data_IF_280792958822
#
_entry.id   IF_280792958822
#
_cell.length_a   1.000
_cell.length_b   1.000
_cell.length_c   1.000
_cell.angle_alpha   90.00
_cell.angle_beta   90.00
_cell.angle_gamma   90.00
#
_symmetry.space_group_name_H-M   'P 1'
#
loop_
_entity.id
_entity.type
_entity.pdbx_description
1 polymer ?
#
# COMPACT_ATOMS: atom_id res chain seq x y z
N UNK A 1 -14.74 -11.77 -6.23
CA UNK A 1 -13.48 -10.74 -5.79
C UNK A 1 -12.77 -11.23 -5.35
N UNK A 2 -11.31 -10.09 -6.13
CA UNK A 2 -10.52 -10.67 -5.02
C UNK A 2 -10.14 -10.57 -3.48
N UNK A 3 -9.40 -11.52 -3.10
CA UNK A 3 -9.33 -12.43 -2.18
C UNK A 3 -8.24 -11.19 -1.07
N UNK A 4 -8.59 -10.66 0.00
CA UNK A 4 -7.60 -9.55 0.24
C UNK A 4 -7.21 -10.07 1.62
N UNK A 5 -5.92 -10.31 2.05
CA UNK A 5 -5.50 -10.94 3.89
C UNK A 5 -5.38 -9.32 4.35
N UNK A 6 -5.93 -9.67 5.51
CA UNK A 6 -5.83 -8.81 6.48
C UNK A 6 -5.49 -9.05 8.00
N UNK A 7 -4.30 -8.12 7.96
CA UNK A 7 -3.17 -8.36 9.53
C UNK A 7 -2.97 -6.86 10.51
N UNK A 8 -2.91 -7.32 11.72
CA UNK A 8 -3.25 -6.48 12.43
C UNK A 8 -4.54 -6.06 13.70
N UNK A 9 -4.61 -5.05 14.23
CA UNK A 9 -6.26 -5.12 14.96
C UNK A 9 -7.48 -4.97 14.10
N UNK A 10 -7.30 -4.59 13.14
CA UNK A 10 -8.65 -4.70 12.11
C UNK A 10 -8.46 -5.98 11.36
N UNK A 11 -7.75 -7.27 12.06
CA UNK A 11 -7.77 -8.34 11.04
C UNK A 11 -8.02 -9.62 11.84
N UNK A 12 -7.76 -11.04 11.28
CA UNK A 12 -8.07 -12.15 12.38
C UNK A 12 -6.81 -12.17 13.08
N UNK A 13 -5.45 -11.81 12.26
CA UNK A 13 -4.37 -12.24 13.10
C UNK A 13 -3.35 -11.21 13.00
N UNK A 14 -2.38 -10.55 14.00
CA UNK A 14 -1.54 -9.85 13.85
C UNK A 14 -0.14 -10.91 13.62
N UNK A 15 0.87 -9.77 13.21
CA UNK A 15 2.51 -10.40 13.05
C UNK A 15 3.18 -9.13 13.69
N UNK A 16 4.66 -9.64 14.24
CA UNK A 16 5.44 -8.60 14.31
C UNK A 16 5.80 -7.84 13.01
N UNK A 17 6.95 -6.81 12.73
CA UNK A 17 7.26 -6.74 11.84
C UNK A 17 8.00 -7.51 10.75
N UNK A 18 8.99 -7.71 11.42
CA UNK A 18 9.66 -9.00 10.67
C UNK A 18 8.94 -9.52 9.76
N UNK A 19 8.21 -10.41 10.47
CA UNK A 19 7.36 -11.69 10.30
C UNK A 19 6.62 -10.70 8.62
N UNK A 20 5.57 -9.55 9.27
CA UNK A 20 4.72 -9.10 8.02
C UNK A 20 5.75 -8.79 6.71
N UNK A 21 6.97 -7.80 6.70
CA UNK A 21 7.65 -7.84 6.03
C UNK A 21 8.42 -8.83 4.86
N UNK A 22 8.82 -10.26 5.71
CA UNK A 22 8.49 -11.62 4.75
C UNK A 22 8.22 -12.12 4.11
N UNK A 23 6.78 -11.82 4.77
CA UNK A 23 5.02 -12.30 4.00
C UNK A 23 4.95 -11.51 3.33
N UNK A 24 5.37 -10.18 3.57
CA UNK A 24 4.88 -9.49 2.16
C UNK A 24 5.14 -9.60 0.87
N UNK A 25 6.90 -9.55 1.25
CA UNK A 25 7.96 -9.89 0.21
C UNK A 25 8.08 -10.88 -0.53
N UNK A 26 7.19 -12.09 0.26
CA UNK A 26 7.42 -13.54 -0.29
C UNK A 26 5.89 -14.18 -0.92
N UNK A 27 5.24 -13.52 -0.19
CA UNK A 27 3.47 -13.70 -0.44
C UNK A 27 2.96 -13.34 -1.36
N UNK A 28 3.27 -11.69 -1.75
CA UNK A 28 2.08 -10.94 -2.10
C UNK A 28 2.52 -9.89 -3.37
N UNK A 29 2.20 -9.30 -4.28
CA UNK A 29 2.67 -8.40 -4.88
C UNK A 29 1.82 -7.58 -5.05
N UNK A 30 0.97 -6.97 -4.53
CA UNK A 30 0.13 -5.79 -3.77
C UNK A 30 0.28 -5.53 -2.75
N UNK A 31 0.62 -4.68 -1.90
CA UNK A 31 0.20 -3.91 -0.56
C UNK A 31 -0.64 -2.69 -0.54
N UNK A 32 -1.62 -2.59 0.37
CA UNK A 32 -2.80 -1.51 0.84
C UNK A 32 -1.97 -0.47 1.59
N UNK A 33 -1.13 0.38 1.20
CA UNK A 33 -0.45 1.44 1.55
C UNK A 33 -1.39 2.89 1.89
N UNK A 34 -2.39 2.45 2.22
CA UNK A 34 -3.28 3.72 2.57
C UNK A 34 -3.08 4.53 4.39
N UNK A 35 -2.70 5.90 3.81
CA UNK A 35 -2.80 6.65 5.03
C UNK A 35 -4.13 6.78 5.94
N UNK A 36 -3.50 7.18 7.32
CA UNK A 36 -5.18 7.54 8.33
C UNK A 36 -5.82 8.60 8.12
N UNK A 37 -4.98 9.41 7.07
CA UNK A 37 -5.64 10.58 6.60
C UNK A 37 -5.58 11.00 4.90
N UNK A 38 -6.38 11.69 4.89
CA UNK A 38 -5.72 12.11 3.67
C UNK A 38 -5.17 14.02 3.51
N UNK A 39 -4.74 13.90 3.39
CA UNK A 39 -3.43 15.03 3.88
C UNK A 39 -2.12 15.39 2.30
N UNK A 40 -1.99 16.75 2.46
CA UNK A 40 -0.37 16.66 1.35
C UNK A 40 0.55 16.65 2.15
N UNK A 41 1.49 16.03 1.27
CA UNK A 41 3.05 15.41 1.77
C UNK A 41 2.90 14.12 2.51
N UNK A 42 1.47 13.82 3.37
CA UNK A 42 1.67 12.56 4.19
C UNK A 42 1.52 11.25 3.99
N UNK A 43 3.20 11.17 2.98
CA UNK A 43 3.71 9.73 2.59
C UNK A 43 4.58 8.98 3.75
N UNK A 44 4.22 8.33 4.30
CA UNK A 44 4.82 7.21 5.68
C UNK A 44 5.19 6.04 5.02
N UNK A 45 5.89 5.34 6.01
CA UNK A 45 6.81 3.93 6.05
C UNK A 45 5.81 2.70 5.25
N UNK A 46 4.35 2.57 4.95
CA UNK A 46 3.91 2.18 4.51
C UNK A 46 3.86 2.29 3.08
N UNK A 47 4.42 3.48 2.46
CA UNK A 47 4.85 3.56 1.11
C UNK A 47 5.80 3.08 0.58
N UNK A 48 7.03 3.28 1.82
CA UNK A 48 8.43 3.18 1.36
C UNK A 48 8.75 1.99 1.93
N UNK A 49 8.38 1.45 3.33
CA UNK A 49 9.29 0.65 4.52
C UNK A 49 8.49 -0.97 4.08
N UNK A 50 7.23 -0.40 4.01
CA UNK A 50 5.91 -2.17 4.25
C UNK A 50 5.89 -2.56 2.96
N UNK A 51 5.52 -1.29 1.67
CA UNK A 51 5.58 -2.04 0.13
C UNK A 51 6.85 -1.79 -0.42
N UNK A 52 7.32 -0.86 -0.93
CA UNK A 52 8.59 -0.85 -1.88
C UNK A 52 10.05 -1.30 -1.19
N UNK A 53 10.11 -1.35 0.34
CA UNK A 53 11.29 -2.03 0.27
C UNK A 53 11.26 -3.49 0.31
N UNK A 54 9.66 -3.97 0.80
CA UNK A 54 9.77 -5.46 0.15
C UNK A 54 8.45 -5.58 -0.99
N UNK A 55 9.80 -5.16 -2.14
CA UNK A 55 9.35 -5.96 -3.17
C UNK A 55 7.61 -5.91 -3.92
N UNK A 56 6.93 -5.22 -2.81
CA UNK A 56 5.48 -5.01 -3.25
C UNK A 56 4.83 -3.50 -3.62
N UNK A 57 4.45 -3.71 -4.75
CA UNK A 57 3.32 -2.51 -5.39
C UNK A 57 2.62 -2.39 -4.55
N UNK A 58 2.60 -0.74 -3.84
CA UNK A 58 1.58 0.12 -2.97
C UNK A 58 1.07 0.49 -3.97
N UNK A 59 -0.78 -0.04 -3.47
CA UNK A 59 -2.04 0.52 -3.90
C UNK A 59 -2.01 1.52 -2.47
N UNK A 60 -2.19 3.14 -2.94
CA UNK A 60 -2.06 4.27 -1.97
C UNK A 60 -3.36 5.29 -1.86
N UNK A 61 -3.54 5.56 -1.14
CA UNK A 61 -4.36 6.65 -0.41
C UNK A 61 -4.18 7.22 0.50
N UNK A 62 -4.06 8.50 0.48
CA UNK A 62 -3.41 9.21 1.52
C UNK A 62 -3.24 10.76 0.97
N UNK A 63 -2.14 10.98 0.76
CA UNK A 63 -1.48 12.67 -0.22
C UNK A 63 -2.59 12.86 -1.65
N UNK A 64 -2.31 13.64 -2.26
CA UNK A 64 -2.50 13.95 -3.61
C UNK A 64 -1.71 12.72 -4.61
N UNK A 65 -2.09 12.40 -5.60
CA UNK A 65 -1.47 11.80 -6.82
C UNK A 65 0.11 12.52 -6.79
N UNK A 66 -0.32 14.05 -7.01
CA UNK A 66 0.62 15.01 -7.78
C UNK A 66 1.89 14.47 -6.63
N UNK A 67 1.79 14.74 -5.12
CA UNK A 67 2.74 14.37 -4.08
C UNK A 67 3.41 13.08 -4.04
N UNK A 68 2.71 11.83 -4.71
CA UNK A 68 3.51 10.90 -4.64
C UNK A 68 4.34 10.73 -5.83
N UNK A 69 3.94 11.40 -7.45
CA UNK A 69 4.47 11.61 -8.17
C UNK A 69 6.04 12.24 -8.38
N UNK A 70 6.01 13.70 -6.83
CA UNK A 70 7.05 14.03 -7.04
C UNK A 70 8.16 13.63 -6.48
N UNK A 71 7.97 12.60 -5.90
CA UNK A 71 8.62 11.50 -4.60
C UNK A 71 9.28 10.20 -5.15
N UNK A 72 8.48 9.98 -5.73
CA UNK A 72 8.40 8.02 -6.10
C UNK A 72 9.17 7.98 -7.40
N UNK A 73 9.76 6.72 -7.47
CA UNK A 73 10.23 6.19 -8.64
C UNK A 73 8.95 6.29 -9.67
N UNK A 74 9.08 6.92 -11.27
CA UNK A 74 8.27 6.89 -12.26
C UNK A 74 7.45 5.30 -12.38
N UNK A 75 6.15 5.01 -11.74
CA UNK A 75 5.40 3.92 -12.11
C UNK A 75 5.65 2.70 -11.55
N UNK A 76 5.84 3.46 -9.96
CA UNK A 76 6.34 2.32 -8.86
C UNK A 76 5.02 2.37 -7.78
N UNK A 77 3.88 3.01 -8.64
CA UNK A 77 2.54 2.64 -7.46
C UNK A 77 1.12 2.61 -8.14
N UNK A 78 -0.21 2.39 -7.86
CA UNK A 78 -0.98 2.45 -8.15
C UNK A 78 -2.05 3.69 -7.04
N UNK A 79 -2.19 4.58 -7.85
CA UNK A 79 -3.06 5.43 -7.22
C UNK A 79 -4.75 4.76 -6.94
N UNK A 80 -4.98 5.19 -6.29
CA UNK A 80 -6.77 4.83 -6.21
C UNK A 80 -7.92 5.26 -6.32
N UNK A 81 -7.37 7.04 -6.83
CA UNK A 81 -8.41 8.53 -7.83
C UNK A 81 -8.02 7.56 -9.24
N UNK A 82 -6.70 7.32 -9.71
CA UNK A 82 -7.57 6.49 -11.04
C UNK A 82 -8.24 5.71 -11.33
N UNK A 83 -8.59 4.96 -10.68
CA UNK A 83 -10.01 3.97 -10.80
C UNK A 83 -10.97 4.11 -10.00
N UNK A 84 -12.36 3.54 -10.07
CA UNK A 84 -13.23 3.26 -9.05
C UNK A 84 -13.13 1.75 -8.75
N UNK A 85 -13.18 1.64 -7.15
CA UNK A 85 -13.20 0.45 -6.53
C UNK A 85 -13.52 -0.60 -7.48
N UNK A 86 -14.64 -0.87 -8.85
CA UNK A 86 -15.05 -1.63 -9.11
C UNK A 86 -13.86 -2.03 -10.54
N UNK A 87 -12.89 -1.00 -10.82
CA UNK A 87 -11.83 -1.14 -11.78
C UNK A 87 -10.88 -1.63 -11.22
N UNK A 88 -10.59 -1.06 -9.57
CA UNK A 88 -8.97 -1.31 -8.85
C UNK A 88 -9.28 -2.97 -8.38
N UNK A 89 -10.53 -3.78 -8.27
CA UNK A 89 -10.90 -5.22 -7.99
C UNK A 89 -10.65 -5.68 -9.32
N UNK A 90 -10.40 -5.41 -10.41
CA UNK A 90 -10.44 -6.35 -11.43
C UNK A 90 -8.79 -6.69 -11.57
#
# INVERSE_FOLDING_TARGET
MPSVDIFGACGKRSLNKPEAHRMIREHYKFYLAFENSNCHQYITEKFWINALRNDAIPIVMGAPKNDYLSVAPPNSFIHVDDYTPEQLSR
#
